data_IF_868928574072
#
_entry.id   IF_868928574072
#
_cell.length_a   1.000
_cell.length_b   1.000
_cell.length_c   1.000
_cell.angle_alpha   90.00
_cell.angle_beta   90.00
_cell.angle_gamma   90.00
#
_symmetry.space_group_name_H-M   'P 1'
#
loop_
_entity.id
_entity.type
_entity.pdbx_description
1 polymer ?
#
# COMPACT_ATOMS: atom_id res chain seq x y z
N UNK A 1 -32.71 7.77 13.57
CA UNK A 1 -31.87 8.25 14.58
C UNK A 1 -30.74 7.55 14.82
N UNK A 2 -30.95 6.21 15.17
CA UNK A 2 -29.49 5.20 15.45
C UNK A 2 -28.61 5.28 13.96
N UNK A 3 -29.06 4.61 13.13
CA UNK A 3 -28.46 4.28 11.94
C UNK A 3 -27.17 5.57 11.57
N UNK A 4 -28.00 6.76 11.91
CA UNK A 4 -27.03 8.13 11.45
C UNK A 4 -25.55 8.39 12.96
N UNK A 5 -26.03 8.03 14.20
CA UNK A 5 -25.67 8.18 14.96
C UNK A 5 -24.12 7.10 14.84
N UNK A 6 -24.64 5.85 14.55
CA UNK A 6 -23.77 4.50 13.72
C UNK A 6 -22.73 5.21 12.76
N UNK A 7 -23.72 5.86 11.70
CA UNK A 7 -22.52 6.32 10.72
C UNK A 7 -21.53 7.80 11.05
N UNK A 8 -21.97 8.56 12.07
CA UNK A 8 -21.16 9.15 12.40
C UNK A 8 -19.94 8.83 13.22
N UNK A 9 -20.69 7.84 13.98
CA UNK A 9 -19.26 7.51 15.18
C UNK A 9 -17.88 6.77 14.31
N UNK A 10 -18.52 6.27 13.22
CA UNK A 10 -17.64 5.58 12.13
C UNK A 10 -16.85 6.34 11.15
N UNK A 11 -17.59 7.42 10.98
CA UNK A 11 -16.98 8.07 10.64
C UNK A 11 -15.44 9.13 11.52
N UNK A 12 -15.93 9.03 12.38
CA UNK A 12 -15.15 9.90 13.67
C UNK A 12 -13.88 8.20 13.73
N UNK A 13 -14.29 7.54 14.31
CA UNK A 13 -13.34 6.14 14.16
C UNK A 13 -12.45 6.37 13.43
N UNK A 14 -12.89 6.68 11.74
CA UNK A 14 -11.91 6.52 10.76
C UNK A 14 -11.12 7.74 10.35
N UNK A 15 -11.18 9.21 10.88
CA UNK A 15 -10.72 10.35 11.89
C UNK A 15 -9.61 10.09 12.59
N UNK A 16 -10.16 9.29 13.52
CA UNK A 16 -9.42 8.85 14.47
C UNK A 16 -8.08 7.86 13.95
N UNK A 17 -8.41 7.38 13.53
CA UNK A 17 -7.24 5.85 12.73
C UNK A 17 -6.29 6.69 11.40
N UNK A 18 -6.45 7.35 10.77
CA UNK A 18 -6.24 8.81 10.23
C UNK A 18 -4.80 9.20 11.04
N UNK A 19 -4.94 9.29 12.00
CA UNK A 19 -4.28 10.53 12.60
C UNK A 19 -3.20 9.38 13.26
N UNK A 20 -3.38 8.01 13.85
CA UNK A 20 -2.63 6.82 14.46
C UNK A 20 -1.05 6.93 13.98
N UNK A 21 -0.99 6.85 12.61
CA UNK A 21 0.28 7.09 11.73
C UNK A 21 1.08 8.12 12.23
N UNK A 22 0.65 9.40 13.11
CA UNK A 22 1.03 10.41 13.31
C UNK A 22 2.03 9.94 14.49
N UNK A 23 1.34 9.57 15.83
CA UNK A 23 1.91 8.85 16.85
C UNK A 23 2.54 7.84 17.06
N UNK A 24 2.44 6.97 15.92
CA UNK A 24 3.34 6.01 15.44
C UNK A 24 5.14 6.62 14.80
N UNK A 25 5.11 7.59 14.02
CA UNK A 25 6.25 8.23 14.04
C UNK A 25 6.92 8.82 14.89
N UNK A 26 6.05 9.53 16.11
CA UNK A 26 7.02 9.95 17.09
C UNK A 26 7.14 9.17 18.05
N UNK A 27 6.49 7.78 18.19
CA UNK A 27 7.16 6.69 18.78
C UNK A 27 8.28 6.54 18.32
N UNK A 28 8.51 6.04 17.35
CA UNK A 28 10.08 5.62 16.26
C UNK A 28 10.98 6.63 16.29
N UNK A 29 10.25 7.89 16.47
CA UNK A 29 11.34 9.18 16.68
C UNK A 29 12.11 9.13 17.79
N UNK A 30 11.23 8.88 19.14
CA UNK A 30 11.81 8.86 20.33
C UNK A 30 12.12 7.81 21.08
N UNK A 31 11.89 6.65 20.17
CA UNK A 31 12.69 5.18 20.73
C UNK A 31 14.11 5.31 19.71
N UNK A 32 14.25 6.02 18.66
CA UNK A 32 15.97 6.03 18.07
C UNK A 32 16.74 7.60 18.80
N UNK A 33 16.11 8.06 19.27
CA UNK A 33 16.72 9.63 20.00
C UNK A 33 17.02 8.57 21.29
N UNK A 34 16.18 8.05 22.32
CA UNK A 34 16.64 7.42 23.48
C UNK A 34 17.62 6.52 22.92
N UNK A 35 17.83 5.59 21.91
CA UNK A 35 19.27 5.20 21.96
C UNK A 35 20.35 5.40 21.58
N UNK A 36 20.52 6.97 20.88
CA UNK A 36 21.35 7.58 20.39
C UNK A 36 21.98 7.98 21.89
N UNK A 37 21.26 8.17 22.89
CA UNK A 37 21.29 8.51 24.15
C UNK A 37 22.41 7.33 25.27
N UNK A 38 21.79 6.38 24.69
CA UNK A 38 22.07 5.44 25.95
C UNK A 38 23.14 4.66 25.12
N UNK A 39 23.72 4.61 23.65
CA UNK A 39 25.17 4.49 23.18
C UNK A 39 26.08 5.50 23.50
N UNK A 40 25.76 6.55 23.51
CA UNK A 40 26.80 7.52 24.12
C UNK A 40 27.58 7.20 25.45
N UNK A 41 26.24 7.00 26.39
CA UNK A 41 26.80 7.04 27.90
C UNK A 41 27.76 5.24 28.10
N UNK A 42 27.15 4.74 27.46
CA UNK A 42 27.56 2.86 27.30
C UNK A 42 29.11 3.20 26.39
N UNK A 43 29.83 4.41 26.25
CA UNK A 43 31.04 4.21 25.10
C UNK A 43 32.33 4.69 26.39
N UNK A 44 31.59 5.53 27.26
CA UNK A 44 32.25 6.03 28.64
C UNK A 44 33.04 4.96 29.72
N UNK A 45 32.28 3.85 29.67
CA UNK A 45 32.67 2.83 30.94
C UNK A 45 33.30 1.77 30.70
N UNK A 46 33.64 1.66 29.58
CA UNK A 46 33.73 -0.18 28.82
C UNK A 46 35.65 -0.61 28.73
N UNK A 47 36.10 -0.53 30.11
CA UNK A 47 36.98 -0.61 30.49
C UNK A 47 37.25 -1.71 32.06
N UNK A 48 36.75 -2.43 32.07
CA UNK A 48 36.75 -3.71 33.45
C UNK A 48 36.22 -4.94 33.68
N UNK A 49 37.43 -5.56 33.48
CA UNK A 49 37.27 -7.00 33.47
C UNK A 49 36.26 -8.37 33.26
N UNK A 50 36.09 -9.48 32.72
CA UNK A 50 35.05 -10.56 32.61
C UNK A 50 34.85 -11.06 34.05
N UNK A 51 33.33 -11.93 34.08
CA UNK A 51 33.10 -12.66 34.82
C UNK A 51 32.60 -13.70 34.26
N UNK A 52 32.31 -14.89 35.34
CA UNK A 52 32.24 -16.20 34.67
C UNK A 52 30.87 -17.08 35.74
N UNK A 53 30.16 -17.69 34.82
CA UNK A 53 28.92 -18.71 34.71
C UNK A 53 27.80 -18.49 35.56
N UNK A 54 26.77 -18.83 34.46
CA UNK A 54 25.91 -19.52 35.31
C UNK A 54 24.46 -18.96 36.31
N UNK A 55 23.14 -19.03 35.68
CA UNK A 55 22.05 -19.48 36.30
C UNK A 55 21.08 -19.54 35.36
N UNK A 56 20.11 -20.71 35.43
CA UNK A 56 18.95 -20.70 34.59
C UNK A 56 17.76 -20.11 35.08
N UNK A 57 17.08 -19.28 34.08
CA UNK A 57 15.86 -19.19 34.37
C UNK A 57 14.90 -19.02 32.74
N UNK A 58 13.95 -19.83 33.06
CA UNK A 58 13.07 -20.09 31.54
C UNK A 58 12.27 -18.75 31.21
N UNK A 59 12.50 -17.54 30.74
CA UNK A 59 11.97 -16.76 29.83
C UNK A 59 12.02 -17.10 28.44
N UNK A 60 11.26 -16.90 27.31
CA UNK A 60 11.33 -16.49 25.61
C UNK A 60 11.04 -15.58 25.66
N UNK A 61 12.60 -15.25 25.63
CA UNK A 61 13.11 -13.96 25.12
C UNK A 61 12.96 -14.22 23.05
N UNK A 62 12.47 -12.97 22.62
CA UNK A 62 12.06 -12.93 21.22
C UNK A 62 13.62 -13.31 20.37
N UNK A 63 13.73 -13.69 19.86
CA UNK A 63 15.34 -14.04 19.12
C UNK A 63 15.92 -12.46 18.60
N UNK A 64 17.35 -12.27 19.12
CA UNK A 64 17.91 -11.29 19.14
C UNK A 64 17.70 -10.71 17.52
N UNK A 65 17.79 -12.06 16.74
CA UNK A 65 18.11 -11.39 15.09
C UNK A 65 16.60 -10.50 15.00
N UNK A 66 15.25 -11.13 15.44
CA UNK A 66 14.06 -10.46 15.03
C UNK A 66 13.99 -9.20 15.79
N UNK A 67 14.36 -9.12 16.95
CA UNK A 67 14.40 -7.21 17.81
C UNK A 67 15.28 -6.58 16.77
N UNK A 68 16.35 -6.92 16.11
CA UNK A 68 17.27 -6.43 15.34
C UNK A 68 16.73 -6.58 14.16
N UNK A 69 16.25 -7.14 12.84
CA UNK A 69 15.56 -6.80 12.15
C UNK A 69 13.99 -5.55 12.19
N UNK A 70 13.58 -5.90 12.97
CA UNK A 70 12.40 -5.12 13.56
C UNK A 70 12.88 -3.51 13.29
N UNK A 71 13.76 -2.91 14.72
CA UNK A 71 14.77 -2.01 14.70
C UNK A 71 15.24 -1.35 13.25
N UNK A 72 15.86 -2.33 12.62
CA UNK A 72 16.09 -1.50 11.17
C UNK A 72 15.18 -0.98 10.29
N UNK A 73 13.83 -2.13 10.02
CA UNK A 73 12.69 -1.41 9.16
C UNK A 73 12.26 -0.31 9.92
N UNK A 74 12.25 -0.44 11.14
CA UNK A 74 12.05 0.82 11.64
C UNK A 74 12.23 2.25 11.83
N UNK A 75 13.84 2.07 11.69
CA UNK A 75 14.50 3.69 10.81
C UNK A 75 14.29 3.63 9.30
N UNK A 76 14.29 2.64 8.78
CA UNK A 76 13.99 2.85 7.00
C UNK A 76 12.52 3.54 7.48
N UNK A 77 11.41 3.26 7.78
CA UNK A 77 10.52 3.87 7.56
C UNK A 77 10.41 5.84 8.04
N UNK A 78 10.73 5.58 9.15
CA UNK A 78 11.60 6.89 9.81
C UNK A 78 12.04 7.59 8.55
N UNK A 79 13.62 7.49 8.08
CA UNK A 79 13.95 8.09 7.19
C UNK A 79 13.28 8.12 5.85
N UNK A 80 12.24 7.17 5.44
CA UNK A 80 11.33 7.66 4.43
C UNK A 80 10.73 8.77 4.52
N UNK A 81 9.55 9.16 5.48
CA UNK A 81 9.23 9.55 6.12
C UNK A 81 9.72 11.56 5.92
N UNK A 82 10.55 11.41 6.47
CA UNK A 82 11.84 12.05 6.36
C UNK A 82 12.15 13.15 5.28
N UNK A 83 12.14 12.29 4.51
CA UNK A 83 13.30 12.12 2.90
C UNK A 83 11.91 12.87 2.24
N UNK A 84 10.93 11.89 2.20
CA UNK A 84 9.74 12.57 1.56
C UNK A 84 9.17 13.98 1.95
N UNK A 85 9.44 14.05 3.19
CA UNK A 85 8.86 15.20 3.89
C UNK A 85 10.16 16.54 3.60
N UNK A 86 10.85 16.66 3.44
CA UNK A 86 12.38 17.50 3.40
C UNK A 86 12.07 17.71 1.81
N UNK A 87 11.83 16.61 0.87
CA UNK A 87 12.21 17.12 -0.64
C UNK A 87 10.62 18.10 -0.96
N UNK A 88 9.33 16.95 -0.60
CA UNK A 88 8.07 18.13 -1.03
C UNK A 88 7.77 19.53 -0.16
N UNK A 89 8.36 19.42 1.09
CA UNK A 89 7.89 20.86 2.13
C UNK A 89 9.40 21.56 2.01
N UNK A 90 10.48 20.95 2.53
CA UNK A 90 11.57 21.46 3.06
C UNK A 90 12.15 21.85 1.43
N UNK A 91 12.66 21.56 0.24
CA UNK A 91 13.04 22.34 -0.72
C UNK A 91 11.93 22.53 -1.38
N UNK A 92 10.95 21.69 -2.08
CA UNK A 92 10.19 22.25 -3.30
C UNK A 92 8.97 23.06 -3.53
N UNK A 93 8.42 23.40 -2.05
CA UNK A 93 7.07 24.01 -1.26
C UNK A 93 8.17 25.36 -1.09
N UNK A 94 9.24 25.04 -0.17
CA UNK A 94 9.77 26.56 0.22
C UNK A 94 11.02 26.90 -1.26
N UNK A 95 11.14 26.81 -2.07
CA UNK A 95 11.58 27.36 -3.62
C UNK A 95 10.33 27.97 -4.04
N UNK A 96 9.19 27.77 -4.28
CA UNK A 96 7.42 28.01 -4.17
C UNK A 96 7.67 29.31 -3.85
N UNK A 97 7.86 29.02 -2.53
CA UNK A 97 7.60 30.04 -1.40
C UNK A 97 8.61 31.16 -1.23
N UNK A 98 9.46 31.01 -1.36
CA UNK A 98 11.18 31.79 -1.63
C UNK A 98 10.79 32.61 -2.74
N UNK A 99 10.65 31.98 -3.34
CA UNK A 99 10.13 32.50 -5.10
C UNK A 99 8.89 33.99 -5.18
N UNK A 100 8.10 33.13 -4.96
CA UNK A 100 6.98 34.12 -4.90
C UNK A 100 6.55 35.04 -3.72
N UNK A 101 7.64 34.91 -2.89
CA UNK A 101 7.02 35.84 -1.52
C UNK A 101 8.16 36.72 -1.47
N UNK A 102 9.51 36.46 -1.70
CA UNK A 102 10.80 36.76 -1.51
C UNK A 102 11.31 37.08 -2.42
N UNK A 103 11.45 36.41 -3.57
CA UNK A 103 12.44 36.83 -4.84
C UNK A 103 11.62 37.93 -5.81
N UNK A 104 10.25 37.97 -6.04
CA UNK A 104 9.44 38.33 -6.88
C UNK A 104 9.28 39.83 -6.65
N UNK A 105 8.81 39.81 -4.80
CA UNK A 105 8.67 41.53 -4.39
C UNK A 105 9.98 42.10 -4.22
N UNK A 106 11.16 41.46 -3.56
CA UNK A 106 12.47 42.03 -3.47
C UNK A 106 13.01 42.13 -4.93
N UNK A 107 12.68 41.96 -5.90
CA UNK A 107 13.11 42.09 -6.99
C UNK A 107 12.24 43.29 -7.60
N UNK A 108 10.89 43.67 -7.29
CA UNK A 108 10.35 44.98 -7.64
C UNK A 108 10.89 45.76 -7.27
N UNK A 109 10.73 45.47 -5.88
CA UNK A 109 11.60 46.94 -4.60
C UNK A 109 12.96 47.91 -5.68
N UNK A 110 13.51 46.17 -5.53
CA UNK A 110 15.16 46.87 -6.25
C UNK A 110 14.71 47.37 -7.76
N UNK A 111 14.24 47.43 -8.70
CA UNK A 111 13.75 48.02 -9.68
C UNK A 111 12.89 49.28 -9.65
N UNK A 112 11.96 49.32 -8.38
CA UNK A 112 11.61 50.77 -7.77
C UNK A 112 12.83 51.90 -7.29
N UNK A 113 13.46 51.43 -6.50
CA UNK A 113 14.28 51.99 -6.43
C UNK A 113 15.85 52.65 -7.44
N UNK A 114 15.64 51.76 -8.25
CA UNK A 114 16.43 52.11 -9.41
C UNK A 114 15.65 53.24 -9.97
N UNK A 115 14.73 52.89 -11.02
CA UNK A 115 14.42 53.42 -11.56
C UNK A 115 13.77 55.26 -11.25
N UNK A 116 12.98 54.95 -10.29
CA UNK A 116 12.34 56.02 -9.48
C UNK A 116 10.80 56.76 -10.42
N UNK A 117 10.54 55.90 -11.59
CA UNK A 117 9.71 56.40 -12.51
C UNK A 117 8.60 55.34 -12.61
N UNK A 118 7.36 55.84 -12.01
CA UNK A 118 6.43 54.42 -12.21
C UNK A 118 6.42 54.02 -14.03
N UNK A 119 6.02 54.58 -14.67
CA UNK A 119 6.26 54.13 -16.09
C UNK A 119 7.44 53.27 -16.43
N UNK A 120 8.37 53.64 -16.33
CA UNK A 120 9.36 52.75 -16.77
C UNK A 120 8.97 51.15 -16.12
N UNK A 121 9.12 51.52 -13.87
CA UNK A 121 8.59 50.45 -13.91
C UNK A 121 7.48 49.49 -14.08
N UNK A 122 6.18 49.78 -14.51
CA UNK A 122 5.38 49.25 -15.08
C UNK A 122 5.91 48.40 -16.12
N UNK A 123 6.15 49.17 -17.04
CA UNK A 123 6.83 48.49 -18.25
C UNK A 123 7.46 47.68 -18.43
N UNK A 124 8.86 47.56 -17.66
CA UNK A 124 9.66 46.61 -17.25
C UNK A 124 8.96 45.20 -16.62
N UNK A 125 8.29 45.66 -15.58
CA UNK A 125 7.98 44.67 -14.15
C UNK A 125 6.44 44.12 -15.26
N UNK A 126 5.84 44.59 -15.96
CA UNK A 126 5.07 44.33 -16.88
C UNK A 126 5.68 42.63 -17.68
N UNK A 127 6.65 42.81 -19.00
CA UNK A 127 6.71 41.33 -19.09
C UNK A 127 8.25 41.20 -18.09
N UNK A 128 8.84 41.37 -17.48
CA UNK A 128 9.65 40.18 -16.32
C UNK A 128 9.27 39.49 -15.58
N UNK A 129 7.98 40.00 -14.86
CA UNK A 129 7.14 39.28 -13.73
C UNK A 129 6.83 37.93 -14.88
N UNK A 130 6.09 37.74 -15.80
CA UNK A 130 5.67 36.72 -16.19
C UNK A 130 6.64 35.96 -16.98
N UNK A 131 7.76 36.56 -17.49
CA UNK A 131 8.99 35.77 -18.04
C UNK A 131 9.84 35.25 -16.56
N UNK A 132 9.93 35.71 -15.82
CA UNK A 132 10.47 35.18 -14.75
C UNK A 132 9.95 33.81 -13.89
N UNK A 133 8.15 34.42 -13.96
CA UNK A 133 7.61 33.11 -13.30
C UNK A 133 7.07 31.70 -14.44
N UNK A 134 7.64 31.91 -15.83
CA UNK A 134 7.17 31.15 -16.56
C UNK A 134 8.58 30.08 -16.67
N UNK A 135 9.73 31.09 -16.65
CA UNK A 135 11.31 30.05 -16.63
C UNK A 135 11.32 29.06 -15.55
N UNK A 136 10.88 30.18 -14.17
CA UNK A 136 10.72 28.94 -12.86
C UNK A 136 9.86 27.79 -12.63
N UNK A 137 8.74 28.12 -13.70
CA UNK A 137 7.64 27.43 -13.51
C UNK A 137 7.66 26.04 -14.62
N UNK A 138 8.83 26.51 -15.52
CA UNK A 138 8.96 25.44 -16.48
C UNK A 138 10.02 24.78 -16.08
N UNK A 139 11.19 25.39 -16.21
CA UNK A 139 12.56 24.42 -15.69
C UNK A 139 13.01 24.36 -14.57
N UNK A 140 12.14 24.83 -13.09
CA UNK A 140 12.18 23.85 -11.64
C UNK A 140 11.04 23.53 -11.20
N UNK A 141 9.55 24.04 -11.11
CA UNK A 141 8.68 23.36 -10.89
C UNK A 141 8.03 22.07 -11.54
N UNK A 142 7.71 22.03 -12.44
CA UNK A 142 7.28 21.50 -13.50
C UNK A 142 8.26 19.88 -13.29
N UNK A 143 9.96 20.10 -13.51
CA UNK A 143 10.21 18.69 -13.73
C UNK A 143 10.76 18.41 -12.34
N UNK A 144 10.91 18.88 -11.21
CA UNK A 144 11.06 18.41 -10.29
C UNK A 144 9.40 17.93 -8.80
N UNK A 145 8.30 18.82 -9.95
CA UNK A 145 7.17 17.97 -9.35
C UNK A 145 7.12 16.64 -9.96
N UNK A 146 7.60 16.20 -11.34
CA UNK A 146 7.28 15.40 -11.75
C UNK A 146 8.01 14.11 -11.05
N UNK A 147 9.42 14.45 -11.19
CA UNK A 147 10.76 13.90 -10.11
C UNK A 147 10.15 13.23 -9.08
N UNK A 148 9.70 13.88 -8.45
CA UNK A 148 9.07 14.15 -6.80
C UNK A 148 8.00 13.23 -7.07
N UNK A 149 7.08 13.12 -8.10
CA UNK A 149 6.49 11.86 -7.95
C UNK A 149 6.31 10.65 -8.16
N UNK A 150 7.54 10.42 -9.00
CA UNK A 150 8.44 9.14 -8.99
C UNK A 150 9.06 8.79 -8.14
N UNK A 151 9.35 9.89 -7.34
CA UNK A 151 10.24 9.58 -5.99
C UNK A 151 9.62 8.81 -5.03
N UNK A 152 8.64 9.91 -4.96
CA UNK A 152 7.79 9.92 -3.54
C UNK A 152 6.71 8.49 -3.27
N UNK A 153 6.57 7.53 -5.48
CA UNK A 153 6.05 6.44 -4.86
C UNK A 153 7.08 5.20 -4.55
N UNK A 154 8.59 5.28 -4.94
CA UNK A 154 8.79 4.40 -4.29
C UNK A 154 9.09 4.44 -3.38
N UNK A 155 9.20 5.43 -2.59
CA UNK A 155 9.36 5.65 -0.82
C UNK A 155 7.93 5.13 0.12
N UNK A 156 6.73 5.57 -0.67
CA UNK A 156 5.69 5.21 -0.47
C UNK A 156 5.64 3.61 0.13
N UNK A 157 6.01 2.96 -1.20
CA UNK A 157 6.07 1.60 -0.94
C UNK A 157 7.19 1.14 -0.58
N UNK A 158 8.46 1.75 -0.55
CA UNK A 158 9.41 1.55 1.10
C UNK A 158 8.22 1.45 2.32
N UNK A 159 8.12 2.49 2.75
CA UNK A 159 7.07 2.35 3.95
C UNK A 159 5.89 1.57 4.06
N UNK A 160 5.51 1.13 3.27
CA UNK A 160 4.00 0.65 3.04
C UNK A 160 4.27 -1.03 3.33
N UNK A 161 5.41 -1.75 2.68
CA UNK A 161 6.26 -2.82 2.66
C UNK A 161 6.72 -3.11 4.50
N UNK A 162 7.57 -1.90 4.81
CA UNK A 162 7.96 -2.03 6.34
C UNK A 162 6.56 -1.96 7.41
N UNK A 163 6.06 -1.24 7.24
CA UNK A 163 4.71 -1.32 8.43
C UNK A 163 3.65 -2.25 8.10
N UNK A 164 3.60 -2.95 7.03
CA UNK A 164 3.21 -4.40 6.74
C UNK A 164 4.09 -5.46 7.37
N UNK A 165 5.42 -5.58 7.29
CA UNK A 165 6.26 -6.37 7.71
C UNK A 165 5.99 -6.30 9.42
N UNK A 166 5.90 -5.23 9.88
CA UNK A 166 5.82 -5.14 11.44
C UNK A 166 4.46 -5.47 11.80
N UNK A 167 4.10 -5.47 11.23
CA UNK A 167 1.88 -5.62 11.81
C UNK A 167 1.79 -6.82 11.48
N UNK A 168 1.70 -7.58 10.57
CA UNK A 168 0.94 -8.81 9.69
C UNK A 168 2.46 -10.21 9.16
N UNK A 169 3.85 -9.08 9.13
CA UNK A 169 4.29 -10.25 8.61
C UNK A 169 4.63 -10.43 7.10
N UNK A 170 5.39 -11.26 6.19
CA UNK A 170 5.58 -11.12 4.95
C UNK A 170 4.54 -10.88 4.52
N UNK A 171 4.20 -10.49 3.12
CA UNK A 171 3.63 -9.74 2.40
C UNK A 171 2.77 -10.74 1.32
N UNK A 172 2.09 -11.43 1.05
CA UNK A 172 1.00 -12.39 0.22
C UNK A 172 1.95 -12.27 -1.41
N UNK A 173 2.51 -12.82 -2.31
CA UNK A 173 3.00 -13.23 -3.24
C UNK A 173 1.68 -13.01 -4.17
N UNK A 174 1.59 -12.11 -4.97
CA UNK A 174 0.49 -12.22 -6.17
C UNK A 174 0.90 -13.18 -7.07
N UNK A 175 -0.01 -14.12 -8.12
CA UNK A 175 0.06 -15.28 -8.46
C UNK A 175 1.09 -14.81 -10.23
N UNK A 176 0.70 -13.67 -10.32
CA UNK A 176 2.33 -13.55 -11.56
C UNK A 176 2.48 -11.67 -11.70
N UNK A 177 3.20 -11.44 -12.09
CA UNK A 177 3.89 -10.39 -12.33
C UNK A 177 2.90 -9.72 -13.77
N UNK A 178 2.72 -10.33 -14.44
CA UNK A 178 1.82 -9.41 -15.70
C UNK A 178 0.09 -9.21 -14.68
N UNK A 179 -0.41 -10.05 -13.91
CA UNK A 179 -1.36 -9.52 -13.74
C UNK A 179 -1.35 -8.66 -12.50
N UNK A 180 0.09 -8.19 -11.70
CA UNK A 180 0.13 -7.27 -10.94
C UNK A 180 0.52 -5.79 -11.88
N UNK A 181 1.09 -6.06 -12.81
CA UNK A 181 1.22 -4.91 -13.95
C UNK A 181 -0.03 -4.44 -14.42
N UNK A 182 -1.38 -5.29 -14.67
CA UNK A 182 -2.63 -4.92 -15.46
C UNK A 182 -3.65 -4.37 -14.12
N UNK A 183 -3.44 -4.78 -12.70
CA UNK A 183 -4.18 -4.34 -11.74
C UNK A 183 -3.35 -2.86 -11.29
N UNK A 184 -2.45 -2.76 -11.00
CA UNK A 184 -1.59 -1.54 -11.13
C UNK A 184 -2.18 -0.18 -11.81
N UNK A 185 -1.98 -0.86 -13.65
CA UNK A 185 -2.27 0.02 -14.61
C UNK A 185 -3.71 0.47 -14.46
N UNK A 186 -4.55 -0.56 -14.21
CA UNK A 186 -6.03 -0.35 -14.41
C UNK A 186 -6.99 0.25 -12.99
N UNK A 187 -5.78 0.43 -11.80
CA UNK A 187 -6.38 1.03 -10.16
C UNK A 187 -5.65 2.53 -11.03
N UNK A 188 -4.52 2.67 -11.37
CA UNK A 188 -4.15 4.05 -12.11
C UNK A 188 -5.13 4.66 -12.74
N UNK A 189 -5.95 4.36 -14.35
CA UNK A 189 -6.63 4.54 -14.42
C UNK A 189 -7.95 4.88 -14.12
N UNK A 190 -8.53 3.95 -13.03
CA UNK A 190 -9.76 4.25 -12.28
C UNK A 190 -9.59 5.69 -11.30
N UNK A 191 -8.29 5.64 -11.39
CA UNK A 191 -7.94 6.71 -10.23
C UNK A 191 -7.90 8.28 -10.64
N UNK A 192 -7.45 8.02 -11.79
CA UNK A 192 -7.58 9.41 -12.97
C UNK A 192 -8.40 9.68 -13.18
N UNK A 193 -9.68 8.65 -13.61
CA UNK A 193 -10.93 9.09 -14.17
C UNK A 193 -11.79 9.28 -12.83
N UNK A 194 -11.92 8.98 -11.60
CA UNK A 194 -12.40 9.52 -10.57
C UNK A 194 -11.59 10.77 -10.00
N UNK A 195 -10.23 10.97 -10.12
CA UNK A 195 -10.19 12.51 -9.60
C UNK A 195 -10.99 13.15 -10.54
N UNK A 196 -10.80 13.06 -12.41
CA UNK A 196 -11.22 13.31 -12.89
C UNK A 196 -13.32 14.12 -12.94
N UNK A 197 -13.68 12.79 -12.27
CA UNK A 197 -15.12 12.98 -11.93
C UNK A 197 -15.54 13.93 -10.94
N UNK A 198 -14.34 13.94 -10.00
CA UNK A 198 -14.81 14.79 -8.77
C UNK A 198 -14.29 16.09 -8.99
N UNK A 199 -13.19 16.50 -10.04
CA UNK A 199 -13.21 17.65 -10.39
C UNK A 199 -14.14 18.04 -11.00
N UNK A 200 -14.97 17.39 -11.71
CA UNK A 200 -16.03 18.47 -12.58
C UNK A 200 -17.27 19.04 -11.72
N UNK A 201 -17.45 17.62 -10.38
CA UNK A 201 -18.36 18.09 -9.58
C UNK A 201 -18.53 19.08 -8.87
N UNK A 202 -16.80 19.86 -8.71
CA UNK A 202 -16.66 20.60 -8.27
C UNK A 202 -16.77 22.15 -9.07
N UNK A 203 -17.13 22.13 -10.41
CA UNK A 203 -17.08 23.08 -11.00
C UNK A 203 -19.04 23.05 -12.56
N UNK A 204 -19.20 21.92 -11.32
CA UNK A 204 -20.78 21.98 -11.96
C UNK A 204 -21.63 23.34 -11.69
N UNK A 205 -22.69 23.31 -12.84
CA UNK A 205 -23.24 25.09 -12.60
C UNK A 205 -24.56 24.82 -11.77
N UNK A 206 -24.62 24.22 -10.65
CA UNK A 206 -25.49 23.73 -9.82
C UNK A 206 -25.86 25.49 -8.92
N UNK A 207 -27.29 25.84 -8.44
CA UNK A 207 -27.82 26.48 -7.89
C UNK A 207 -27.57 26.69 -6.03
N UNK A 208 -26.50 25.58 -5.96
CA UNK A 208 -26.40 25.55 -4.51
C UNK A 208 -25.10 24.57 -4.35
N UNK A 209 -24.25 25.70 -4.65
CA UNK A 209 -22.49 25.69 -3.94
C UNK A 209 -22.09 24.82 -3.22
N UNK A 210 -22.97 24.77 -2.31
CA UNK A 210 -22.09 24.37 -0.70
C UNK A 210 -22.48 22.72 -1.00
N UNK A 211 -23.72 22.41 -1.29
CA UNK A 211 -23.73 20.81 -2.04
C UNK A 211 -22.65 20.15 -3.12
N UNK A 212 -22.34 20.79 -3.65
CA UNK A 212 -21.07 20.52 -4.77
C UNK A 212 -19.55 20.24 -4.34
N UNK A 213 -19.54 20.95 -3.13
CA UNK A 213 -18.53 21.34 -2.27
C UNK A 213 -18.61 19.80 -0.69
N UNK A 214 -19.82 19.39 -1.00
CA UNK A 214 -19.95 18.54 0.45
C UNK A 214 -19.35 17.31 -0.64
N UNK A 215 -20.38 17.53 -1.68
CA UNK A 215 -20.36 15.74 -2.90
C UNK A 215 -18.38 15.76 -3.21
N UNK A 216 -17.73 16.67 -3.62
CA UNK A 216 -16.40 16.51 -3.98
C UNK A 216 -15.44 15.91 -2.90
N UNK A 217 -15.60 16.67 -1.51
CA UNK A 217 -15.04 16.45 -0.26
C UNK A 217 -15.43 14.92 -0.15
N UNK A 218 -16.72 14.48 -0.35
CA UNK A 218 -16.91 13.07 -0.21
C UNK A 218 -16.11 12.18 -1.33
N UNK A 219 -16.03 12.39 -2.28
CA UNK A 219 -15.20 11.97 -3.56
C UNK A 219 -13.78 12.01 -2.80
N UNK A 220 -12.80 13.23 -2.86
CA UNK A 220 -11.88 13.15 -2.05
C UNK A 220 -11.25 12.39 -1.06
N UNK A 221 -11.69 12.60 -0.14
CA UNK A 221 -11.92 11.56 0.74
C UNK A 221 -11.81 10.33 0.84
N UNK A 222 -12.72 9.56 -0.34
CA UNK A 222 -12.94 8.22 -0.52
C UNK A 222 -11.73 7.50 -1.38
N UNK A 223 -11.41 8.55 -2.30
CA UNK A 223 -9.97 8.50 -3.21
C UNK A 223 -8.81 8.77 -2.37
N UNK A 224 -8.87 9.55 -1.16
CA UNK A 224 -7.70 9.39 -0.85
C UNK A 224 -7.31 8.40 0.46
N UNK A 225 -8.65 7.71 0.94
CA UNK A 225 -8.49 6.39 1.85
C UNK A 225 -8.30 5.19 0.87
N UNK A 226 -8.52 5.14 -0.38
CA UNK A 226 -8.27 4.28 -1.25
C UNK A 226 -6.98 4.54 -1.92
N UNK A 227 -6.16 5.23 -1.98
CA UNK A 227 -4.58 5.65 -2.31
C UNK A 227 -3.96 4.99 -1.01
N UNK A 228 -4.28 5.49 0.42
CA UNK A 228 -3.58 5.11 1.40
C UNK A 228 -3.89 3.39 1.76
N UNK A 229 -4.79 2.97 1.97
CA UNK A 229 -5.18 1.51 1.72
C UNK A 229 -4.82 0.66 0.81
N UNK A 230 -4.90 0.97 -0.57
CA UNK A 230 -4.17 0.40 -1.61
C UNK A 230 -2.96 -0.32 -1.24
N UNK A 231 -1.81 0.30 -0.96
CA UNK A 231 -0.32 -0.26 -0.54
C UNK A 231 -0.47 -1.18 0.59
N UNK A 232 -1.51 -1.25 1.60
CA UNK A 232 -1.77 -2.42 2.72
C UNK A 232 -2.63 -3.47 1.94
N UNK A 233 -3.69 -3.15 0.85
CA UNK A 233 -3.93 -4.16 -0.06
C UNK A 233 -3.50 -4.86 -0.73
N UNK A 234 -2.38 -4.21 -1.43
CA UNK A 234 -1.56 -4.99 -2.33
C UNK A 234 -0.59 -5.81 -1.73
N UNK A 235 0.03 -5.75 -0.48
CA UNK A 235 0.52 -6.49 0.14
C UNK A 235 -0.23 -8.08 1.10
N UNK A 236 -1.50 -6.83 0.98
CA UNK A 236 -2.52 -8.67 1.19
C UNK A 236 -3.00 -9.30 0.27
N UNK A 237 -2.71 -9.21 -1.01
CA UNK A 237 -2.94 -9.60 -2.43
C UNK A 237 -4.17 -9.50 -3.32
N UNK A 238 -5.08 -8.50 -2.54
CA UNK A 238 -6.36 -8.24 -3.27
C UNK A 238 -6.39 -7.94 -4.06
N UNK A 239 -7.20 -7.85 -4.92
CA UNK A 239 -7.37 -7.35 -6.70
C UNK A 239 -8.27 -5.93 -6.87
N UNK A 240 -8.02 -4.82 -7.40
CA UNK A 240 -8.10 -3.79 -7.24
C UNK A 240 -10.23 -3.88 -7.55
N UNK A 241 -11.05 -4.79 -7.75
CA UNK A 241 -12.22 -5.16 -7.99
C UNK A 241 -12.70 -5.51 -6.18
N UNK A 242 -11.91 -6.19 -5.65
CA UNK A 242 -12.31 -6.14 -4.14
C UNK A 242 -11.84 -4.88 -3.56
N UNK A 243 -10.93 -3.70 -3.59
CA UNK A 243 -10.33 -2.62 -2.85
C UNK A 243 -11.53 -1.72 -2.93
N UNK A 244 -12.05 -1.67 -4.14
CA UNK A 244 -12.83 -0.80 -4.98
C UNK A 244 -14.43 -1.22 -4.09
N UNK A 245 -15.20 -2.32 -3.78
CA UNK A 245 -16.21 -3.02 -3.52
C UNK A 245 -16.09 -2.65 -2.15
N UNK A 246 -14.65 -3.01 -0.97
CA UNK A 246 -15.04 -3.27 -0.16
C UNK A 246 -14.89 -1.68 0.68
N UNK A 247 -14.39 -0.51 -0.22
CA UNK A 247 -14.52 0.84 0.44
C UNK A 247 -15.89 1.66 -0.31
N UNK A 248 -16.42 0.79 -1.13
CA UNK A 248 -18.40 1.07 -1.68
C UNK A 248 -19.55 0.44 -0.35
N UNK A 249 -18.75 -0.46 0.06
CA UNK A 249 -19.49 -1.14 1.31
C UNK A 249 -19.40 -0.51 2.69
N UNK A 250 -18.18 0.07 2.95
CA UNK A 250 -17.91 0.42 4.33
C UNK A 250 -17.31 1.77 4.19
N UNK A 251 -18.11 2.51 3.50
CA UNK A 251 -18.06 4.19 2.96
C UNK A 251 -17.87 4.82 4.05
N UNK A 252 -18.45 4.74 5.29
CA UNK A 252 -18.58 5.48 6.62
C UNK A 252 -16.98 5.58 7.49
N UNK A 253 -16.52 4.79 7.33
CA UNK A 253 -14.81 4.54 8.12
C UNK A 253 -13.76 5.20 6.74
N UNK A 254 -14.22 5.12 5.79
CA UNK A 254 -13.45 5.23 4.58
C UNK A 254 -13.83 7.00 4.37
N UNK A 255 -14.90 7.30 4.23
CA UNK A 255 -14.81 8.83 4.56
C UNK A 255 -14.30 9.68 5.74
N UNK A 256 -14.09 9.22 6.84
CA UNK A 256 -14.15 9.51 7.61
C UNK A 256 -12.16 9.56 8.03
N UNK A 257 -11.64 8.03 7.10
CA UNK A 257 -9.94 8.23 8.03
C UNK A 257 -9.31 9.09 6.18
N UNK A 258 -10.56 9.39 4.59
CA UNK A 258 -9.90 10.07 4.03
C UNK A 258 -9.66 11.34 4.64
N UNK A 259 -10.70 12.26 4.86
CA UNK A 259 -11.10 12.96 5.12
C UNK A 259 -10.18 14.37 5.95
N UNK A 260 -9.35 14.17 6.41
CA UNK A 260 -7.86 15.15 7.27
C UNK A 260 -7.24 15.51 6.04
N UNK A 261 -7.02 14.48 5.11
CA UNK A 261 -5.94 14.27 4.46
C UNK A 261 -6.43 15.39 2.72
N UNK A 262 -7.23 14.77 2.56
CA UNK A 262 -8.46 15.48 1.33
C UNK A 262 -8.83 17.07 1.74
N UNK A 263 -9.09 17.26 3.17
CA UNK A 263 -9.60 18.85 3.60
C UNK A 263 -7.92 19.54 3.73
N UNK A 264 -7.08 18.97 4.30
CA UNK A 264 -5.21 19.50 4.45
C UNK A 264 -5.18 19.71 2.95
N UNK A 265 -5.19 18.72 1.75
CA UNK A 265 -4.82 19.00 0.33
C UNK A 265 -5.51 20.07 -0.20
N UNK A 266 -6.52 20.50 0.07
CA UNK A 266 -7.59 21.51 -0.62
C UNK A 266 -7.35 22.44 0.30
N UNK A 267 -6.59 22.65 1.12
CA UNK A 267 -6.72 24.40 2.09
C UNK A 267 -5.85 25.23 0.59
N UNK A 268 -4.67 24.94 0.06
CA UNK A 268 -3.90 25.67 -0.82
C UNK A 268 -4.73 25.87 -2.12
N UNK A 269 -4.73 27.34 -2.43
CA UNK A 269 -5.41 27.59 -4.09
C UNK A 269 -4.25 27.23 -5.11
N UNK A 270 -3.47 26.53 -4.97
CA UNK A 270 -2.71 26.30 -5.91
C UNK A 270 -2.08 24.58 -5.72
N UNK A 271 -2.42 23.84 -7.01
CA UNK A 271 -2.63 22.16 -7.17
C UNK A 271 -0.85 22.15 -6.59
N UNK A 272 -0.25 22.52 -7.27
CA UNK A 272 1.30 22.30 -7.20
C UNK A 272 1.72 22.47 -5.45
N UNK A 273 0.83 23.29 -4.44
CA UNK A 273 1.46 23.26 -3.22
C UNK A 273 0.19 22.23 -2.90
N UNK A 274 -0.90 22.06 -3.23
CA UNK A 274 -2.09 20.83 -2.87
C UNK A 274 -0.99 19.74 -2.73
N UNK A 275 -0.15 19.60 -4.06
CA UNK A 275 0.50 18.46 -4.35
C UNK A 275 2.01 18.23 -3.28
N UNK A 276 2.40 19.40 -2.96
CA UNK A 276 3.68 19.31 -2.06
C UNK A 276 2.66 18.66 -0.44
N UNK A 277 2.04 19.48 -0.24
CA UNK A 277 1.37 19.16 0.60
C UNK A 277 0.24 17.70 1.48
N UNK A 278 -0.01 17.35 0.11
CA UNK A 278 0.07 15.71 -0.06
C UNK A 278 0.70 14.96 0.26
N UNK A 279 1.73 15.34 -0.39
CA UNK A 279 2.85 15.01 -0.70
C UNK A 279 3.36 14.11 1.00
N UNK A 280 3.78 15.29 1.51
CA UNK A 280 4.46 15.16 2.78
C UNK A 280 3.62 14.76 3.89
N UNK A 281 1.90 14.54 3.95
CA UNK A 281 1.11 14.13 4.91
C UNK A 281 0.53 12.43 4.38
N UNK A 282 0.95 12.29 3.25
CA UNK A 282 0.62 10.82 2.38
C UNK A 282 0.68 9.22 3.23
N UNK A 283 2.50 9.67 3.34
CA UNK A 283 3.64 8.40 4.43
C UNK A 283 2.79 8.23 5.66
N UNK A 284 2.33 9.55 5.98
CA UNK A 284 1.55 9.30 7.34
C UNK A 284 0.29 8.47 7.46
N UNK A 285 -0.87 9.01 6.16
CA UNK A 285 -1.59 8.41 6.30
C UNK A 285 -1.57 7.25 5.45
N UNK A 286 -0.29 6.43 5.34
CA UNK A 286 0.40 4.88 5.03
C UNK A 286 0.37 4.01 6.28
N UNK A 287 1.01 4.74 7.28
CA UNK A 287 1.09 3.97 8.26
C UNK A 287 0.23 3.76 8.93
N UNK A 288 -0.89 4.82 8.74
CA UNK A 288 -2.28 4.96 9.91
C UNK A 288 -3.07 3.99 8.95
N UNK A 289 -2.79 3.67 7.73
CA UNK A 289 -3.43 2.88 6.85
C UNK A 289 -3.47 1.41 7.12
N UNK A 290 -1.94 0.82 7.46
CA UNK A 290 -1.20 -0.47 7.87
C UNK A 290 -2.09 -0.10 9.26
N UNK A 291 -1.79 0.15 10.11
CA UNK A 291 -2.12 0.50 11.48
C UNK A 291 -3.33 0.05 11.47
N UNK A 292 -4.48 0.50 10.91
CA UNK A 292 -6.10 0.49 10.75
C UNK A 292 -6.17 -0.86 11.11
N UNK A 293 -8.04 -0.54 12.04
CA UNK A 293 -8.73 -1.92 11.53
C UNK A 293 -10.32 -1.30 11.35
N UNK A 294 -10.73 -0.96 10.06
CA UNK A 294 -11.75 -0.30 9.70
C UNK A 294 -12.99 -1.34 9.85
N UNK A 295 -13.76 -0.20 10.68
CA UNK A 295 -14.99 -0.90 11.07
C UNK A 295 -15.97 -0.91 9.84
N UNK A 296 -16.73 -1.91 9.98
CA UNK A 296 -17.45 -2.83 8.88
C UNK A 296 -19.02 -3.26 9.34
N UNK A 297 -19.51 -3.30 8.16
CA UNK A 297 -21.14 -3.38 8.48
C UNK A 297 -21.54 -2.45 9.31
N UNK A 298 -21.74 -1.23 9.02
CA UNK A 298 -22.02 -0.65 9.50
C UNK A 298 -23.36 0.39 8.79
N UNK A 299 -23.64 0.09 7.73
CA UNK A 299 -24.40 0.62 6.92
C UNK A 299 -24.62 -0.50 5.42
N UNK A 300 -25.87 -0.26 5.23
CA UNK A 300 -26.11 -1.51 4.54
C UNK A 300 -26.48 -0.97 2.97
N UNK A 301 -26.27 -0.34 2.76
CA UNK A 301 -26.65 0.96 1.75
C UNK A 301 -25.09 0.91 0.91
N UNK A 302 -24.62 0.36 -0.03
CA UNK A 302 -23.31 1.03 -0.46
C UNK A 302 -23.04 2.24 -1.22
N UNK A 303 -22.36 2.57 -0.91
CA UNK A 303 -22.30 3.97 -2.00
C UNK A 303 -20.98 4.09 -3.10
N UNK A 304 -21.70 3.04 -4.20
CA UNK A 304 -21.28 3.54 -5.80
C UNK A 304 -20.39 4.16 -6.73
N UNK A 305 -19.74 4.87 -6.21
CA UNK A 305 -19.37 6.11 -6.64
C UNK A 305 -17.86 6.21 -7.48
N UNK A 306 -17.51 4.46 -7.38
CA UNK A 306 -16.48 4.37 -8.35
C UNK A 306 -17.41 3.16 -9.17
N UNK A 307 -18.41 2.68 -9.42
CA UNK A 307 -18.65 1.79 -10.48
C UNK A 307 -18.81 2.79 -11.19
N UNK A 308 -18.81 4.09 -11.49
CA UNK A 308 -19.03 4.77 -12.60
C UNK A 308 -17.86 5.22 -13.78
N UNK A 309 -16.56 5.20 -12.70
CA UNK A 309 -15.35 5.15 -13.34
C UNK A 309 -15.05 4.08 -13.82
N UNK A 310 -15.52 2.25 -13.26
CA UNK A 310 -15.13 1.71 -13.61
C UNK A 310 -16.61 1.16 -14.98
N UNK A 311 -17.41 2.05 -14.95
CA UNK A 311 -17.78 1.88 -16.23
C UNK A 311 -17.76 2.42 -17.48
N UNK A 312 -16.93 3.59 -17.47
CA UNK A 312 -16.46 4.20 -18.21
C UNK A 312 -14.56 3.63 -18.78
N UNK A 313 -14.15 3.18 -17.97
CA UNK A 313 -12.99 2.32 -18.11
C UNK A 313 -13.25 0.91 -19.02
N UNK A 314 -14.23 0.24 -18.41
CA UNK A 314 -14.82 -1.07 -19.29
C UNK A 314 -15.29 -0.60 -20.68
N UNK A 315 -15.38 1.08 -21.06
CA UNK A 315 -16.22 1.04 -22.12
C UNK A 315 -14.60 1.81 -23.12
N UNK A 316 -14.07 1.94 -22.29
CA UNK A 316 -12.55 2.47 -22.86
C UNK A 316 -12.22 1.25 -23.65
N UNK A 317 -11.71 0.72 -23.20
CA UNK A 317 -10.79 -1.05 -23.45
C UNK A 317 -11.78 -1.89 -24.47
N UNK A 318 -13.20 -1.87 -24.48
CA UNK A 318 -14.36 -2.15 -25.26
C UNK A 318 -14.07 -1.33 -26.91
N UNK A 319 -14.03 0.03 -26.41
CA UNK A 319 -13.65 0.68 -27.74
C UNK A 319 -13.15 -0.16 -28.76
N UNK A 320 -11.81 0.12 -28.12
CA UNK A 320 -9.93 -0.46 -28.84
C UNK A 320 -10.46 -1.83 -29.51
N UNK A 321 -10.90 -2.94 -28.89
CA UNK A 321 -10.78 -3.99 -29.76
C UNK A 321 -11.98 -4.15 -30.71
N UNK A 322 -12.50 -2.81 -30.83
CA UNK A 322 -13.61 -3.15 -31.99
C UNK A 322 -12.90 -2.30 -33.15
N UNK A 323 -11.88 -1.02 -33.18
CA UNK A 323 -11.30 -1.02 -33.92
C UNK A 323 -10.11 -1.83 -34.77
N UNK A 324 -9.69 -2.60 -33.66
CA UNK A 324 -8.15 -3.51 -33.78
C UNK A 324 -8.99 -4.82 -34.72
N UNK A 325 -9.93 -5.03 -35.44
CA UNK A 325 -10.96 -6.09 -36.17
C UNK A 325 -10.76 -5.07 -37.78
N UNK A 326 -10.40 -3.79 -37.95
CA UNK A 326 -11.04 -2.82 -39.33
C UNK A 326 -9.94 -2.94 -39.99
N UNK A 327 -8.67 -3.23 -39.62
CA UNK A 327 -7.07 -3.27 -39.97
C UNK A 327 -6.62 -4.91 -40.66
N UNK A 328 -7.62 -5.93 -40.42
CA UNK A 328 -6.93 -7.66 -40.72
C UNK A 328 -7.84 -8.66 -41.22
N UNK A 329 -9.07 -8.04 -41.61
CA UNK A 329 -9.84 -9.02 -42.56
C UNK A 329 -10.09 -8.25 -44.13
N UNK A 330 -9.80 -8.45 -44.65
CA UNK A 330 -9.92 -8.75 -46.09
C UNK A 330 -9.30 -10.38 -46.48
N UNK A 331 -10.42 -10.94 -47.06
CA UNK A 331 -10.29 -12.36 -46.93
C UNK A 331 -10.37 -12.27 -48.90
N UNK A 332 -9.45 -12.71 -49.61
CA UNK A 332 -9.46 -13.01 -50.81
C UNK A 332 -10.18 -13.91 -51.34
N UNK A 333 -11.61 -13.35 -51.91
CA UNK A 333 -12.50 -14.40 -52.14
C UNK A 333 -11.95 -14.99 -53.89
N UNK A 334 -12.14 -16.67 -53.72
CA UNK A 334 -13.33 -16.83 -54.89
C UNK A 334 -14.31 -17.70 -54.50
N UNK A 335 -15.47 -17.63 -54.69
CA UNK A 335 -16.55 -18.96 -55.23
C UNK A 335 -16.67 -20.02 -54.27
N UNK A 336 -17.73 -20.22 -53.98
CA UNK A 336 -17.98 -21.68 -53.23
C UNK A 336 -19.72 -21.52 -52.69
N UNK A 337 -20.77 -21.68 -53.29
CA UNK A 337 -22.16 -21.48 -52.59
C UNK A 337 -22.89 -23.28 -52.49
N UNK A 338 -24.24 -23.15 -51.87
CA UNK A 338 -24.32 -23.69 -50.55
C UNK A 338 -24.80 -25.15 -50.67
N UNK A 339 -24.62 -25.38 -49.00
CA UNK A 339 -25.96 -26.30 -48.91
C UNK A 339 -26.39 -26.07 -47.77
N UNK A 340 -28.24 -27.27 -47.50
CA UNK A 340 -28.78 -26.72 -46.85
C UNK A 340 -29.80 -27.56 -45.67
N UNK A 341 -30.06 -26.58 -44.71
CA UNK A 341 -30.83 -27.42 -43.43
C UNK A 341 -30.27 -28.28 -42.21
N UNK A 342 -31.16 -26.94 -40.94
CA UNK A 342 -30.53 -27.51 -39.92
C UNK A 342 -31.31 -27.03 -38.65
N UNK A 343 -32.44 -26.78 -38.45
CA UNK A 343 -33.52 -26.45 -37.83
C UNK A 343 -33.07 -26.15 -36.04
N UNK A 344 -33.38 -24.37 -36.63
CA UNK A 344 -34.15 -23.84 -34.86
C UNK A 344 -35.06 -24.16 -34.37
N UNK A 345 -35.55 -23.75 -33.23
CA UNK A 345 -34.60 -22.83 -32.45
C UNK A 345 -34.87 -23.36 -30.75
N UNK A 346 -34.51 -22.86 -29.52
CA UNK A 346 -34.72 -21.44 -28.98
C UNK A 346 -32.63 -20.83 -28.52
N UNK A 347 -33.20 -19.66 -28.18
CA UNK A 347 -32.23 -18.86 -27.55
C UNK A 347 -32.94 -19.29 -26.31
N UNK A 348 -32.52 -19.39 -24.76
CA UNK A 348 -32.37 -18.66 -23.76
C UNK A 348 -31.97 -19.43 -22.59
N UNK A 349 -30.39 -19.50 -22.31
CA UNK A 349 -30.04 -19.93 -20.88
C UNK A 349 -29.29 -18.60 -20.24
N UNK A 350 -29.51 -18.72 -18.95
CA UNK A 350 -29.27 -16.76 -18.44
C UNK A 350 -27.67 -17.00 -17.62
N UNK A 351 -26.80 -15.88 -18.23
CA UNK A 351 -25.57 -15.65 -17.65
C UNK A 351 -25.47 -16.20 -16.00
N UNK A 352 -26.84 -16.45 -15.11
CA UNK A 352 -26.39 -16.46 -13.78
C UNK A 352 -26.21 -17.90 -13.51
N UNK A 353 -26.40 -18.94 -14.31
CA UNK A 353 -26.39 -20.86 -14.36
C UNK A 353 -25.09 -20.92 -14.28
N UNK A 354 -24.25 -20.23 -15.28
CA UNK A 354 -22.68 -20.24 -15.78
C UNK A 354 -21.85 -20.01 -14.14
N UNK A 355 -22.29 -18.76 -13.71
CA UNK A 355 -22.06 -18.27 -12.20
C UNK A 355 -22.43 -19.17 -11.34
N UNK A 356 -23.46 -19.44 -10.74
CA UNK A 356 -23.67 -20.63 -9.93
C UNK A 356 -23.50 -22.10 -10.39
N UNK A 357 -22.92 -22.54 -11.26
CA UNK A 357 -22.61 -23.80 -11.32
C UNK A 357 -20.58 -23.78 -11.58
N UNK A 358 -20.37 -22.31 -11.62
CA UNK A 358 -18.62 -22.06 -11.18
C UNK A 358 -18.54 -21.37 -9.73
N UNK A 359 -19.56 -21.17 -8.77
CA UNK A 359 -19.91 -21.01 -7.56
C UNK A 359 -19.48 -22.67 -6.89
N UNK A 360 -20.54 -23.05 -7.26
CA UNK A 360 -20.49 -24.64 -6.79
C UNK A 360 -19.32 -25.44 -6.98
N UNK A 361 -18.74 -25.10 -8.15
CA UNK A 361 -17.14 -25.79 -8.94
C UNK A 361 -16.36 -25.21 -7.51
N UNK A 362 -16.38 -23.75 -7.37
CA UNK A 362 -15.30 -23.69 -6.22
C UNK A 362 -15.63 -24.36 -4.80
N UNK A 363 -16.86 -24.09 -4.14
CA UNK A 363 -17.02 -24.72 -2.67
C UNK A 363 -16.55 -26.30 -2.88
N UNK A 364 -16.72 -27.27 -4.08
CA UNK A 364 -16.41 -28.39 -3.85
C UNK A 364 -14.84 -28.73 -3.90
N UNK A 365 -14.32 -27.73 -4.67
CA UNK A 365 -12.90 -27.79 -4.62
C UNK A 365 -12.25 -26.97 -2.88
N UNK A 366 -13.28 -26.38 -2.57
CA UNK A 366 -12.85 -25.89 -1.30
C UNK A 366 -13.07 -27.01 0.24
N UNK A 367 -14.08 -27.18 0.00
CA UNK A 367 -14.85 -28.88 0.57
C UNK A 367 -13.61 -29.98 0.40
N UNK A 368 -13.09 -30.18 -0.49
CA UNK A 368 -12.08 -31.49 -1.02
C UNK A 368 -10.58 -30.81 -0.22
N UNK A 369 -10.27 -29.47 -0.62
CA UNK A 369 -8.84 -29.32 0.52
C UNK A 369 -9.21 -29.13 1.67
N UNK A 370 -10.15 -28.85 2.56
CA UNK A 370 -10.34 -29.04 4.08
C UNK A 370 -10.60 -30.44 4.10
N UNK A 371 -11.45 -31.23 3.97
CA UNK A 371 -10.86 -32.91 3.96
C UNK A 371 -9.65 -33.67 4.16
N UNK A 372 -8.96 -33.10 2.72
CA UNK A 372 -7.64 -33.66 2.58
C UNK A 372 -6.67 -32.79 3.89
N UNK A 373 -7.05 -31.61 4.84
CA UNK A 373 -5.93 -31.21 5.89
C UNK A 373 -5.96 -32.65 6.73
N UNK A 374 -7.63 -32.49 7.36
CA UNK A 374 -8.40 -33.03 8.40
C UNK A 374 -7.90 -34.78 8.73
N UNK A 375 -7.79 -34.74 7.64
CA UNK A 375 -7.60 -36.54 7.14
C UNK A 375 -6.09 -36.60 7.56
N UNK A 376 -4.92 -35.92 7.47
CA UNK A 376 -3.79 -36.36 7.60
C UNK A 376 -2.78 -35.41 8.90
N UNK A 377 -3.85 -34.86 9.86
CA UNK A 377 -3.81 -34.72 11.24
C UNK A 377 -4.18 -35.99 12.03
N UNK A 378 -4.95 -36.70 11.98
CA UNK A 378 -4.94 -38.02 12.55
C UNK A 378 -4.59 -38.88 12.49
N UNK A 379 -3.94 -38.89 11.59
CA UNK A 379 -2.54 -40.58 11.37
C UNK A 379 -0.89 -40.04 11.87
N UNK A 380 -0.64 -39.98 13.52
CA UNK A 380 0.15 -40.01 14.06
C UNK A 380 -0.18 -39.75 15.78
N UNK A 381 0.20 -41.37 15.66
CA UNK A 381 0.28 -42.32 17.15
C UNK A 381 0.72 -43.43 16.79
N UNK A 382 1.94 -43.96 17.37
CA UNK A 382 2.84 -44.69 17.16
C UNK A 382 2.38 -46.14 18.29
N UNK A 383 1.51 -47.28 18.21
CA UNK A 383 0.90 -47.87 18.76
C UNK A 383 2.27 -49.33 18.82
N UNK A 384 2.62 -49.98 20.03
CA UNK A 384 3.63 -51.30 19.87
C UNK A 384 3.01 -52.06 19.63
N UNK A 385 3.82 -53.14 19.32
CA UNK A 385 3.90 -54.37 18.86
C UNK A 385 5.19 -55.58 19.67
N UNK A 386 4.75 -56.85 20.58
CA UNK A 386 5.36 -57.47 21.22
C UNK A 386 6.29 -58.45 20.56
N UNK A 387 7.30 -58.87 21.63
CA UNK A 387 8.69 -60.12 21.33
C UNK A 387 8.20 -61.56 20.74
N UNK A 388 9.02 -61.79 19.82
CA UNK A 388 9.66 -63.65 20.35
C UNK A 388 10.66 -63.56 19.79
N UNK A 389 11.58 -64.41 19.87
CA UNK A 389 12.53 -65.67 19.58
C UNK A 389 12.24 -66.51 17.98
N UNK A 390 13.20 -66.52 16.80
CA UNK A 390 14.98 -66.58 17.03
C UNK A 390 15.40 -67.37 16.12
N UNK A 391 16.74 -66.86 16.26
CA UNK A 391 17.76 -67.82 15.52
C UNK A 391 18.09 -67.94 14.13
N UNK A 392 19.21 -67.80 13.05
CA UNK A 392 20.16 -68.71 12.89
C UNK A 392 20.27 -68.72 11.19
N UNK A 393 21.65 -68.93 10.91
CA UNK A 393 22.47 -69.32 9.47
C UNK A 393 22.38 -68.18 8.76
N UNK A 394 23.61 -67.40 7.62
CA UNK A 394 24.90 -67.88 7.81
C UNK A 394 25.92 -66.93 7.00
N UNK A 395 27.28 -67.12 7.20
CA UNK A 395 28.43 -66.88 6.19
C UNK A 395 28.41 -65.70 5.67
N UNK A 396 29.77 -64.38 5.33
CA UNK A 396 31.07 -65.14 5.24
C UNK A 396 32.09 -64.03 6.03
N UNK A 397 33.12 -64.18 6.10
CA UNK A 397 34.10 -63.39 6.65
C UNK A 397 34.71 -62.30 5.11
N UNK A 398 35.59 -61.37 5.54
CA UNK A 398 36.66 -61.20 5.95
C UNK A 398 36.73 -59.30 6.01
N UNK A 399 37.66 -58.47 6.52
CA UNK A 399 39.09 -59.08 6.29
C UNK A 399 39.80 -57.74 7.14
N UNK A 400 41.29 -57.46 7.89
CA UNK A 400 42.09 -56.21 8.46
C UNK A 400 41.44 -55.32 9.10
N UNK A 401 42.03 -55.09 10.02
CA UNK A 401 42.91 -54.94 10.91
C UNK A 401 42.95 -53.39 11.20
N UNK A 402 43.29 -52.51 12.38
CA UNK A 402 44.75 -53.43 13.31
C UNK A 402 44.45 -52.33 15.05
N UNK A 403 45.49 -52.72 15.55
CA UNK A 403 45.61 -52.42 16.96
C UNK A 403 45.19 -51.05 17.42
N UNK A 404 45.78 -50.47 18.99
CA UNK A 404 45.59 -50.98 20.25
C UNK A 404 44.99 -50.14 21.52
N UNK A 405 44.58 -50.29 22.28
CA UNK A 405 44.90 -50.81 22.98
C UNK A 405 45.80 -50.00 24.11
N UNK A 406 44.86 -49.35 25.33
CA UNK A 406 45.60 -49.32 26.64
C UNK A 406 44.66 -49.09 27.71
N UNK A 407 44.73 -49.27 28.82
CA UNK A 407 43.65 -50.08 30.75
C UNK A 407 44.16 -49.90 31.35
N UNK A 408 43.07 -49.07 31.87
CA UNK A 408 42.78 -48.93 33.55
C UNK A 408 41.65 -49.21 33.98
N UNK A 409 40.27 -49.93 34.50
CA UNK A 409 41.03 -50.56 36.10
C UNK A 409 40.97 -49.29 36.77
N UNK A 410 39.60 -49.36 37.53
CA UNK A 410 39.21 -50.54 38.92
C UNK A 410 37.92 -50.18 38.86
N UNK A 411 37.09 -51.01 39.70
CA UNK A 411 35.87 -50.84 40.72
C UNK A 411 35.77 -49.96 41.60
N UNK A 412 34.45 -49.49 42.28
CA UNK A 412 32.73 -50.37 42.10
C UNK A 412 31.76 -49.07 42.33
N UNK A 413 30.20 -49.24 42.46
CA UNK A 413 29.71 -48.44 42.99
C UNK A 413 29.16 -48.15 44.44
N UNK A 414 28.54 -46.86 44.70
CA UNK A 414 28.06 -47.53 46.21
C UNK A 414 26.46 -46.64 45.89
N UNK A 415 25.45 -47.19 46.46
CA UNK A 415 24.14 -46.50 46.64
C UNK A 415 23.93 -45.63 47.70
N UNK A 416 23.08 -43.75 47.53
CA UNK A 416 22.20 -43.85 47.91
C UNK A 416 21.45 -42.79 47.18
#
# INVERSE_FOLDING_TARGET
>A
METLWRIGTTVLHGVLDSIKGITVVFYLDKEANSRYSQSGTKAHLGNALPRTKESLSSQQHPSSGSLVSKRIDESKVLKRVLQCSMLNGGIFLFSILFFEYIVLPGLHLFLWYLFQNATTLTTVWGWMQPSLSLLFNSFWVAPLFLLSKIVNSLWFQDIADSAYKFRKGRPQLIPSISKLIADTLISLLIQILFLLQSTLIKYLPVPVPFVCSVIYMVHMSLLCSLYAFEYKWFNMGWELHKRLTYIEQNWPYFLGFGLPLALLSELPNSMVISGCVFSVLFPLFIISANEATPKVDVCETPLKLFSIVVALTNALFRGRNKQGKAALSQPLSPSGVPNIRGLTPPLAASNSSFLLQQQQLQQHRQQHHHSRHHHRTHQRQPSPSPSAASSSFASSASVLTAQHQHQTVLNRPLRR
#
